data_IF_186574236803
#
_entry.id   IF_186574236803
#
_cell.length_a   1.000
_cell.length_b   1.000
_cell.length_c   1.000
_cell.angle_alpha   90.00
_cell.angle_beta   90.00
_cell.angle_gamma   90.00
#
_symmetry.space_group_name_H-M   'P 1'
#
loop_
_entity.id
_entity.type
_entity.pdbx_description
1 polymer ?
#
# COMPACT_ATOMS: atom_id res chain seq x y z
N UNK A 1 49.02 38.16 15.64
CA UNK A 1 48.10 38.54 15.32
C UNK A 1 47.46 37.35 14.47
N UNK A 2 48.11 36.78 13.43
CA UNK A 2 47.67 36.33 12.17
C UNK A 2 46.60 34.79 12.75
N UNK A 3 47.06 34.20 13.52
CA UNK A 3 46.31 32.87 13.72
C UNK A 3 45.06 32.78 14.44
N UNK A 4 44.65 33.95 15.30
CA UNK A 4 43.62 34.10 16.16
C UNK A 4 42.36 34.35 15.21
N UNK A 5 42.65 34.92 13.70
CA UNK A 5 42.24 35.35 12.64
C UNK A 5 41.28 33.78 11.65
N UNK A 6 42.42 33.29 11.61
CA UNK A 6 41.70 31.77 11.32
C UNK A 6 41.23 31.08 12.28
N UNK A 7 41.17 31.22 13.68
CA UNK A 7 39.98 30.10 14.06
C UNK A 7 38.45 31.26 14.14
N UNK A 8 38.69 32.03 14.33
CA UNK A 8 37.53 32.99 13.89
C UNK A 8 37.00 32.91 12.96
N UNK A 9 37.39 32.88 11.89
CA UNK A 9 36.88 32.74 10.53
C UNK A 9 36.16 31.26 10.58
N UNK A 10 36.96 30.27 11.06
CA UNK A 10 36.18 28.99 10.86
C UNK A 10 34.90 28.36 12.28
N UNK A 11 34.96 29.44 12.67
CA UNK A 11 33.93 29.25 13.82
C UNK A 11 32.47 29.93 13.82
N UNK A 12 32.26 30.73 12.03
CA UNK A 12 31.36 31.42 11.74
C UNK A 12 30.79 30.32 10.66
N UNK A 13 31.21 29.87 9.92
CA UNK A 13 30.93 28.94 8.69
C UNK A 13 30.21 28.16 9.12
N UNK A 14 30.59 27.23 10.73
CA UNK A 14 29.69 25.63 10.69
C UNK A 14 28.31 26.18 11.14
N UNK A 15 27.85 27.27 10.97
CA UNK A 15 26.61 28.01 11.88
C UNK A 15 24.92 27.86 10.80
N UNK A 16 25.50 27.55 9.41
CA UNK A 16 24.81 27.92 8.20
C UNK A 16 24.34 27.27 7.45
N UNK A 17 24.57 25.75 7.80
CA UNK A 17 23.88 24.40 6.57
C UNK A 17 23.09 23.54 7.17
N UNK A 18 22.15 23.41 7.95
CA UNK A 18 21.61 22.74 8.28
C UNK A 18 19.73 23.18 7.85
N UNK A 19 19.56 23.37 6.43
CA UNK A 19 18.41 23.40 5.97
C UNK A 19 19.29 23.70 3.95
N UNK A 20 18.50 22.31 3.48
CA UNK A 20 18.72 21.45 2.19
C UNK A 20 19.71 21.19 1.68
N UNK A 21 19.52 19.67 1.37
CA UNK A 21 20.70 18.80 0.90
C UNK A 21 19.40 17.90 0.22
N UNK A 22 19.02 18.53 -0.82
CA UNK A 22 18.57 17.27 -1.93
C UNK A 22 19.95 17.59 -2.84
N UNK A 23 20.04 17.30 -3.67
CA UNK A 23 21.29 16.79 -4.70
C UNK A 23 22.48 17.23 -5.06
N UNK A 24 23.46 16.34 -5.46
CA UNK A 24 24.64 16.88 -6.07
C UNK A 24 25.99 17.17 -5.32
N UNK A 25 26.45 15.84 -4.93
CA UNK A 25 28.00 15.43 -3.95
C UNK A 25 28.99 15.66 -5.32
N UNK A 26 29.14 16.35 -5.50
CA UNK A 26 30.12 17.22 -6.63
C UNK A 26 31.47 17.95 -5.42
N UNK A 27 31.18 17.49 -4.27
CA UNK A 27 32.20 18.32 -3.45
C UNK A 27 33.35 18.27 -3.54
N UNK A 28 34.37 18.80 -4.65
CA UNK A 28 35.58 19.44 -4.49
C UNK A 28 35.98 20.42 -3.74
N UNK A 29 36.22 19.43 -2.19
CA UNK A 29 36.73 20.30 -1.08
C UNK A 29 38.00 20.38 -1.22
N UNK A 30 38.73 21.98 -1.77
CA UNK A 30 40.33 22.01 -1.36
C UNK A 30 40.23 22.18 -0.15
N UNK A 31 40.01 22.19 0.46
CA UNK A 31 39.89 22.47 2.47
C UNK A 31 40.69 21.40 3.04
N UNK A 32 42.14 21.68 3.52
CA UNK A 32 42.71 20.12 4.38
C UNK A 32 41.68 20.19 5.53
N UNK A 33 41.48 18.76 5.61
CA UNK A 33 40.72 17.85 6.64
C UNK A 33 41.08 18.42 7.66
N UNK A 34 40.37 17.99 8.87
CA UNK A 34 40.91 18.25 10.14
C UNK A 34 41.98 17.12 10.48
N UNK A 35 42.12 16.01 9.80
CA UNK A 35 42.92 14.93 10.38
C UNK A 35 44.62 15.78 9.74
N UNK A 36 44.74 16.39 8.73
CA UNK A 36 45.43 17.23 8.06
C UNK A 36 46.46 17.70 8.69
N UNK A 37 45.58 19.00 9.37
CA UNK A 37 44.99 20.30 10.29
C UNK A 37 45.63 19.95 11.84
N UNK A 38 45.37 18.80 12.25
CA UNK A 38 46.15 17.81 13.51
C UNK A 38 47.21 17.50 13.68
N UNK A 39 47.79 17.20 12.12
CA UNK A 39 48.84 16.51 11.95
C UNK A 39 50.30 17.95 11.69
N UNK A 40 49.45 18.63 10.87
CA UNK A 40 50.23 19.79 10.95
C UNK A 40 50.48 20.86 12.21
N UNK A 41 49.50 20.92 12.84
CA UNK A 41 49.61 21.66 14.52
C UNK A 41 50.55 20.18 14.91
N UNK A 42 50.61 19.30 14.90
CA UNK A 42 51.36 18.80 15.77
C UNK A 42 52.64 18.80 15.40
N UNK A 43 53.24 19.00 13.93
CA UNK A 43 54.45 19.26 13.79
C UNK A 43 54.81 20.86 13.74
N UNK A 44 53.96 21.49 14.02
CA UNK A 44 54.48 22.98 14.38
C UNK A 44 54.74 22.91 15.87
N UNK A 45 53.80 22.16 16.50
CA UNK A 45 54.17 22.45 17.78
C UNK A 45 55.52 21.61 18.61
N UNK A 46 56.22 20.76 17.88
CA UNK A 46 57.68 19.80 17.96
C UNK A 46 58.50 20.96 17.26
N UNK A 47 58.28 21.55 16.39
CA UNK A 47 59.36 22.75 15.62
C UNK A 47 59.37 24.01 16.49
N UNK A 48 58.28 24.27 17.31
CA UNK A 48 58.11 25.34 18.39
C UNK A 48 59.44 24.96 19.75
N UNK A 49 58.69 23.49 19.85
CA UNK A 49 59.05 22.88 21.21
C UNK A 49 61.35 22.92 21.13
N UNK A 50 61.32 22.38 19.89
CA UNK A 50 62.49 22.06 19.45
C UNK A 50 63.59 23.82 19.39
N UNK A 51 62.58 24.98 18.81
CA UNK A 51 63.00 26.27 19.12
C UNK A 51 63.44 27.01 20.58
N UNK A 52 62.30 26.63 21.31
CA UNK A 52 62.71 26.83 22.50
C UNK A 52 63.47 26.38 23.19
N UNK A 53 63.98 25.39 23.17
CA UNK A 53 64.97 24.33 23.73
C UNK A 53 66.18 25.15 23.26
N UNK A 54 66.29 25.17 22.01
CA UNK A 54 67.78 25.80 21.30
C UNK A 54 67.81 26.87 22.05
N UNK A 55 66.98 28.05 22.29
CA UNK A 55 66.60 29.67 22.99
C UNK A 55 67.45 29.61 24.02
N UNK A 56 67.03 28.53 24.83
CA UNK A 56 67.27 28.66 26.35
C UNK A 56 68.14 28.03 26.87
N UNK A 57 69.01 27.34 25.48
CA UNK A 57 70.29 26.79 25.49
C UNK A 57 71.63 28.19 25.14
N UNK A 58 70.71 28.64 24.01
CA UNK A 58 71.74 30.46 23.59
C UNK A 58 71.12 31.19 24.90
N UNK A 59 70.55 31.43 25.34
CA UNK A 59 70.41 32.02 26.52
C UNK A 59 71.15 31.84 27.65
N UNK A 60 71.53 31.09 27.86
CA UNK A 60 72.33 30.64 29.67
C UNK A 60 73.72 31.14 28.89
N UNK A 61 73.84 30.78 27.78
CA UNK A 61 75.49 30.85 27.21
C UNK A 61 75.55 32.92 27.05
N UNK A 62 74.72 33.05 26.23
CA UNK A 62 74.97 35.04 26.01
C UNK A 62 74.23 36.24 26.87
N UNK A 63 73.52 35.49 27.71
CA UNK A 63 72.70 36.76 28.97
C UNK A 63 71.99 37.97 28.20
N UNK A 64 71.80 37.56 26.96
CA UNK A 64 71.08 39.39 26.45
C UNK A 64 69.72 39.06 26.44
N UNK A 65 69.06 40.55 26.80
CA UNK A 65 68.09 40.96 27.21
C UNK A 65 66.85 40.61 25.78
N UNK A 66 67.57 40.19 24.65
CA UNK A 66 66.74 40.12 23.49
C UNK A 66 66.36 39.03 23.42
N UNK A 67 67.22 38.13 23.40
CA UNK A 67 67.42 36.54 23.62
C UNK A 67 65.85 35.86 24.32
N UNK A 68 66.06 36.91 25.97
CA UNK A 68 65.35 36.57 26.82
C UNK A 68 63.76 37.02 26.65
N UNK A 69 63.58 37.86 25.45
CA UNK A 69 62.27 38.80 24.79
C UNK A 69 61.88 37.31 24.22
N UNK A 70 62.61 37.16 23.48
CA UNK A 70 62.41 36.08 22.09
C UNK A 70 62.19 34.45 23.27
N UNK A 71 62.64 34.54 24.10
CA UNK A 71 62.57 33.09 24.73
C UNK A 71 60.74 32.66 25.15
N UNK A 72 60.61 33.93 25.75
CA UNK A 72 59.15 34.45 26.20
C UNK A 72 57.96 34.16 25.01
N UNK A 73 58.52 34.89 23.87
CA UNK A 73 57.27 34.60 23.17
C UNK A 73 57.35 33.52 22.00
N UNK A 74 58.38 32.77 22.38
CA UNK A 74 58.23 31.21 21.83
C UNK A 74 57.92 30.59 22.68
N UNK A 75 57.59 30.35 23.95
CA UNK A 75 56.99 29.82 24.88
C UNK A 75 55.50 30.33 25.18
N UNK A 76 54.96 31.30 25.08
CA UNK A 76 53.51 31.78 24.79
C UNK A 76 52.89 31.43 23.30
N UNK A 77 54.06 30.95 22.10
CA UNK A 77 53.34 30.58 21.08
C UNK A 77 53.60 29.28 21.15
N UNK A 78 54.01 28.16 21.84
CA UNK A 78 54.24 26.81 21.97
C UNK A 78 53.05 26.56 23.15
N UNK A 79 52.82 27.25 24.20
CA UNK A 79 51.60 27.39 24.68
C UNK A 79 50.01 27.27 24.22
N UNK A 80 50.10 28.43 23.14
CA UNK A 80 49.11 28.27 21.96
C UNK A 80 48.82 27.29 21.21
N UNK A 81 49.56 27.28 20.69
CA UNK A 81 49.83 25.66 19.75
C UNK A 81 49.43 24.54 20.44
N UNK A 82 49.75 24.20 21.98
CA UNK A 82 48.85 23.37 22.49
C UNK A 82 47.63 23.19 23.00
N UNK A 83 47.25 24.53 23.18
CA UNK A 83 45.84 24.67 23.19
C UNK A 83 44.98 24.20 22.07
N UNK A 84 45.15 25.14 20.94
CA UNK A 84 45.09 24.60 19.84
C UNK A 84 44.96 23.05 18.86
N UNK A 85 45.88 22.13 19.12
CA UNK A 85 46.12 20.96 19.43
C UNK A 85 44.78 19.97 19.91
N UNK A 86 45.04 20.39 20.92
CA UNK A 86 43.79 19.98 22.10
C UNK A 86 42.48 20.07 21.68
N UNK A 87 42.20 21.50 21.38
CA UNK A 87 40.22 21.74 20.66
C UNK A 87 40.64 21.08 19.24
N UNK A 88 41.90 20.72 18.48
CA UNK A 88 41.61 20.01 17.25
C UNK A 88 41.63 18.53 17.28
N UNK A 89 41.84 18.15 18.40
CA UNK A 89 41.70 16.57 18.69
C UNK A 89 40.50 16.77 18.91
N UNK A 90 39.86 17.28 19.84
CA UNK A 90 38.39 17.00 20.40
C UNK A 90 37.20 17.34 18.98
N UNK A 91 37.74 18.07 17.87
CA UNK A 91 37.03 18.04 16.48
C UNK A 91 36.63 17.07 16.42
N UNK A 92 38.08 16.22 15.79
CA UNK A 92 38.01 15.11 14.83
C UNK A 92 37.75 13.70 15.73
N UNK A 93 37.61 13.99 17.16
CA UNK A 93 36.55 12.77 17.66
C UNK A 93 34.84 13.41 17.49
N UNK A 94 34.64 14.50 17.26
CA UNK A 94 32.95 14.78 17.20
C UNK A 94 32.74 14.47 15.94
N UNK A 95 33.60 14.66 15.00
CA UNK A 95 33.16 14.74 13.87
C UNK A 95 33.22 12.99 13.39
N UNK A 96 34.25 12.16 13.91
CA UNK A 96 33.63 10.71 13.70
C UNK A 96 32.63 10.01 13.91
N UNK A 97 32.10 10.80 15.47
CA UNK A 97 31.10 10.50 16.09
C UNK A 97 29.79 10.61 14.80
N UNK A 98 29.74 11.96 14.43
CA UNK A 98 28.84 12.65 13.44
C UNK A 98 28.67 11.52 12.19
N UNK A 99 30.19 11.39 11.85
CA UNK A 99 29.54 10.81 10.91
C UNK A 99 29.73 8.89 10.62
N UNK A 100 29.66 8.18 11.86
CA UNK A 100 29.27 7.14 12.58
C UNK A 100 27.46 7.34 12.58
N UNK A 101 27.18 8.69 12.89
CA UNK A 101 25.83 8.47 13.56
C UNK A 101 25.14 8.55 11.82
N UNK A 102 25.28 9.62 10.86
CA UNK A 102 24.94 9.72 9.38
C UNK A 102 25.14 8.42 8.60
N UNK A 103 25.96 7.40 9.30
CA UNK A 103 26.10 6.49 8.19
C UNK A 103 25.03 5.58 9.03
N UNK A 104 24.79 5.78 9.98
CA UNK A 104 23.26 4.44 10.49
C UNK A 104 21.95 5.18 10.17
N UNK A 105 21.96 6.44 10.04
CA UNK A 105 20.82 7.07 9.56
C UNK A 105 20.63 7.00 8.06
N UNK A 106 21.72 6.58 7.28
CA UNK A 106 21.70 6.59 5.86
C UNK A 106 20.90 5.07 6.07
N UNK A 107 21.74 4.04 6.49
CA UNK A 107 21.34 2.54 6.15
C UNK A 107 19.80 2.14 7.07
N UNK A 108 19.21 3.39 8.00
CA UNK A 108 17.73 3.23 8.33
C UNK A 108 17.15 4.02 7.42
N UNK A 109 17.30 4.66 6.46
CA UNK A 109 17.16 5.37 5.75
C UNK A 109 16.55 4.37 4.50
N UNK A 110 17.69 3.86 4.28
CA UNK A 110 17.44 2.83 2.65
C UNK A 110 16.59 1.52 3.33
N UNK A 111 16.81 1.25 4.72
CA UNK A 111 15.73 0.32 5.23
C UNK A 111 14.26 0.42 4.99
N UNK A 112 13.91 1.79 5.22
CA UNK A 112 13.04 2.39 5.39
C UNK A 112 12.19 2.63 3.98
N UNK A 113 13.27 3.03 3.13
CA UNK A 113 12.48 2.73 1.58
C UNK A 113 12.16 1.54 1.55
N UNK A 114 13.14 0.31 1.43
CA UNK A 114 12.72 -1.11 1.13
C UNK A 114 11.94 -1.39 1.75
N UNK A 115 11.42 -1.34 2.95
CA UNK A 115 10.12 -1.70 3.75
C UNK A 115 8.89 -0.74 2.85
N UNK A 116 9.02 0.60 2.72
CA UNK A 116 7.50 0.94 2.11
C UNK A 116 7.68 0.82 0.13
N UNK A 117 8.62 0.09 -0.43
CA UNK A 117 8.49 -0.50 -1.63
C UNK A 117 8.18 -1.78 -1.51
N UNK A 118 8.16 -2.81 -0.61
CA UNK A 118 7.45 -3.88 0.12
C UNK A 118 6.19 -3.53 0.30
N UNK A 119 5.92 -3.07 1.04
CA UNK A 119 3.84 -2.56 1.43
C UNK A 119 3.46 -2.32 0.15
N UNK A 120 4.08 -1.35 -0.77
CA UNK A 120 3.17 -0.84 -1.97
C UNK A 120 3.33 -2.22 -2.94
N UNK A 121 4.04 -2.81 -3.20
CA UNK A 121 4.21 -4.22 -3.76
C UNK A 121 3.05 -5.05 -3.67
N UNK A 122 3.09 -5.27 -1.97
CA UNK A 122 1.92 -6.21 -1.17
C UNK A 122 0.68 -5.52 -1.48
N UNK A 123 0.37 -3.90 -1.28
CA UNK A 123 -1.15 -3.20 -1.47
C UNK A 123 -1.48 -3.65 -2.99
N UNK A 124 -0.74 -3.24 -3.90
CA UNK A 124 -1.06 -3.52 -5.19
C UNK A 124 -1.65 -4.93 -5.79
N UNK A 125 -0.86 -5.78 -5.28
CA UNK A 125 -1.36 -7.07 -5.15
C UNK A 125 -2.77 -7.63 -4.52
N UNK A 126 -2.62 -7.18 -3.33
CA UNK A 126 -4.06 -6.93 -2.62
C UNK A 126 -5.43 -6.30 -3.34
N UNK A 127 -4.87 -5.04 -3.93
CA UNK A 127 -5.87 -4.77 -4.95
C UNK A 127 -6.44 -5.30 -6.10
N UNK A 128 -5.31 -6.29 -7.06
CA UNK A 128 -5.53 -6.78 -8.30
C UNK A 128 -6.50 -8.26 -7.77
N UNK A 129 -6.22 -8.75 -6.86
CA UNK A 129 -6.94 -9.21 -6.17
C UNK A 129 -8.56 -9.27 -5.74
N UNK A 130 -8.79 -8.50 -5.12
CA UNK A 130 -9.81 -7.79 -5.02
C UNK A 130 -10.89 -7.24 -6.48
N UNK A 131 -10.04 -6.48 -7.00
CA UNK A 131 -10.35 -6.52 -8.40
C UNK A 131 -10.92 -7.56 -9.10
N UNK A 132 -9.71 -8.66 -9.30
CA UNK A 132 -10.72 -10.19 -9.96
C UNK A 132 -11.28 -10.69 -8.98
N UNK A 133 -11.53 -10.33 -7.82
CA UNK A 133 -12.76 -11.35 -6.69
C UNK A 133 -14.48 -10.54 -7.30
N UNK A 134 -14.53 -8.87 -7.32
CA UNK A 134 -15.51 -8.01 -7.62
C UNK A 134 -15.90 -8.41 -8.91
N UNK A 135 -15.16 -8.93 -9.86
CA UNK A 135 -15.49 -9.21 -11.45
C UNK A 135 -16.23 -10.62 -11.22
N UNK A 136 -15.62 -11.79 -10.67
CA UNK A 136 -16.79 -13.11 -10.18
C UNK A 136 -17.88 -12.78 -9.68
N UNK A 137 -17.80 -11.80 -8.59
CA UNK A 137 -18.74 -11.73 -7.84
C UNK A 137 -20.18 -10.33 -9.06
N UNK A 138 -19.96 -10.03 -10.04
CA UNK A 138 -20.58 -9.46 -10.75
C UNK A 138 -20.71 -10.22 -11.73
N UNK A 139 -19.85 -11.27 -12.31
CA UNK A 139 -20.69 -12.56 -13.26
C UNK A 139 -21.43 -13.05 -12.89
N UNK A 140 -21.18 -13.99 -11.60
CA UNK A 140 -21.73 -14.27 -10.91
C UNK A 140 -23.70 -14.33 -10.52
N UNK A 141 -23.83 -12.03 -10.31
CA UNK A 141 -24.49 -11.89 -10.06
C UNK A 141 -25.31 -11.58 -11.40
N UNK A 142 -24.76 -11.52 -12.49
CA UNK A 142 -25.82 -11.60 -14.02
C UNK A 142 -26.05 -12.90 -14.13
N UNK A 143 -25.70 -14.22 -14.17
CA UNK A 143 -26.08 -15.56 -14.05
C UNK A 143 -27.15 -15.65 -13.23
N UNK A 144 -27.18 -15.09 -11.84
CA UNK A 144 -27.83 -15.46 -10.94
C UNK A 144 -29.12 -14.31 -11.48
N UNK A 145 -29.61 -13.25 -12.06
CA UNK A 145 -30.77 -12.44 -12.51
C UNK A 145 -30.72 -13.23 -13.85
N UNK A 146 -29.64 -13.69 -14.97
CA UNK A 146 -30.63 -14.02 -15.99
C UNK A 146 -31.10 -15.47 -15.28
N UNK A 147 -31.14 -16.49 -14.13
CA UNK A 147 -31.51 -17.64 -13.67
C UNK A 147 -33.05 -17.19 -13.54
N UNK A 148 -33.11 -16.22 -12.49
CA UNK A 148 -34.14 -15.56 -11.99
C UNK A 148 -34.98 -14.84 -13.40
N UNK A 149 -35.16 -14.90 -14.57
CA UNK A 149 -35.90 -14.27 -15.29
C UNK A 149 -36.41 -15.65 -16.13
N UNK A 150 -35.18 -16.69 -16.33
CA UNK A 150 -36.08 -17.73 -17.05
C UNK A 150 -36.78 -18.57 -15.95
N UNK A 151 -36.81 -18.02 -14.74
CA UNK A 151 -37.60 -18.69 -13.84
C UNK A 151 -39.20 -18.52 -14.11
N UNK A 152 -39.12 -16.80 -14.06
CA UNK A 152 -40.05 -16.30 -14.16
C UNK A 152 -40.85 -16.44 -15.36
N UNK A 153 -40.14 -16.74 -16.42
CA UNK A 153 -41.09 -17.12 -17.78
C UNK A 153 -41.45 -18.51 -17.40
N UNK A 154 -40.81 -19.59 -16.71
CA UNK A 154 -40.99 -20.78 -16.83
C UNK A 154 -42.82 -20.88 -16.09
N UNK A 155 -42.48 -20.02 -14.58
CA UNK A 155 -43.58 -20.07 -14.17
C UNK A 155 -44.73 -19.30 -15.11
N UNK A 156 -44.71 -18.49 -15.44
CA UNK A 156 -46.12 -17.96 -16.94
C UNK A 156 -45.96 -18.58 -17.62
N UNK A 157 -45.77 -19.57 -17.91
CA UNK A 157 -45.94 -21.03 -19.13
C UNK A 157 -46.52 -21.77 -18.70
N UNK A 158 -46.28 -22.20 -16.86
CA UNK A 158 -47.22 -23.30 -15.83
C UNK A 158 -48.26 -22.84 -16.09
N UNK A 159 -48.50 -21.06 -15.86
CA UNK A 159 -49.46 -20.52 -15.22
C UNK A 159 -50.75 -20.54 -16.83
N UNK A 160 -50.32 -20.31 -17.90
CA UNK A 160 -51.08 -21.04 -19.02
C UNK A 160 -51.44 -22.42 -19.38
N UNK A 161 -50.37 -23.16 -19.11
CA UNK A 161 -50.90 -25.04 -19.18
C UNK A 161 -51.69 -25.11 -17.93
N UNK A 162 -51.68 -24.15 -17.11
CA UNK A 162 -52.93 -24.63 -15.80
C UNK A 162 -54.10 -24.59 -16.21
N UNK A 163 -54.17 -23.01 -16.91
CA UNK A 163 -55.64 -22.40 -17.42
C UNK A 163 -55.72 -23.08 -18.66
N UNK A 164 -54.99 -24.08 -19.76
CA UNK A 164 -55.19 -25.11 -20.85
C UNK A 164 -56.19 -25.85 -20.12
N UNK A 165 -55.35 -26.42 -18.91
CA UNK A 165 -56.09 -27.83 -18.39
C UNK A 165 -57.52 -27.51 -17.33
N UNK A 166 -57.42 -26.39 -17.07
CA UNK A 166 -58.90 -26.19 -16.84
C UNK A 166 -59.95 -26.04 -18.06
N UNK A 167 -59.64 -25.17 -18.85
CA UNK A 167 -60.40 -25.15 -19.72
C UNK A 167 -60.76 -26.53 -20.57
N UNK A 168 -59.76 -27.15 -20.87
CA UNK A 168 -60.06 -28.86 -21.39
C UNK A 168 -60.80 -29.52 -20.38
N UNK A 169 -60.83 -29.25 -19.37
CA UNK A 169 -61.64 -30.12 -18.13
C UNK A 169 -63.09 -29.46 -17.99
N UNK A 170 -63.00 -28.63 -18.32
CA UNK A 170 -64.71 -27.75 -18.26
C UNK A 170 -65.21 -28.42 -20.11
N UNK A 171 -64.78 -28.22 -20.90
CA UNK A 171 -65.07 -28.76 -22.03
C UNK A 171 -65.27 -30.05 -21.86
N UNK A 172 -64.52 -30.94 -21.71
CA UNK A 172 -64.64 -32.34 -21.11
C UNK A 172 -65.96 -32.45 -20.13
N UNK A 173 -66.26 -31.87 -18.79
CA UNK A 173 -67.47 -32.20 -18.58
C UNK A 173 -68.96 -31.54 -18.88
N UNK A 174 -68.56 -30.47 -20.27
CA UNK A 174 -70.12 -30.22 -20.68
C UNK A 174 -69.91 -31.79 -21.62
N UNK A 175 -68.98 -32.34 -22.58
CA UNK A 175 -69.36 -32.76 -23.17
C UNK A 175 -70.03 -34.78 -22.68
N UNK A 176 -69.08 -34.70 -21.50
CA UNK A 176 -69.58 -35.81 -20.62
C UNK A 176 -71.42 -35.14 -20.17
N UNK A 177 -71.47 -34.41 -19.80
CA UNK A 177 -73.36 -34.24 -19.21
C UNK A 177 -74.56 -33.89 -20.78
N UNK A 178 -73.47 -33.50 -21.87
CA UNK A 178 -73.75 -33.69 -22.83
C UNK A 178 -74.37 -35.08 -23.38
N UNK A 179 -73.66 -36.14 -23.34
CA UNK A 179 -73.13 -37.35 -23.46
C UNK A 179 -74.65 -38.46 -23.03
N UNK A 180 -74.54 -37.85 -21.74
CA UNK A 180 -75.70 -38.72 -20.56
C UNK A 180 -77.15 -38.39 -20.76
N UNK A 181 -77.04 -36.76 -21.27
CA UNK A 181 -78.60 -36.39 -21.81
C UNK A 181 -78.78 -36.96 -23.03
N UNK A 182 -78.32 -37.23 -23.91
CA UNK A 182 -78.28 -38.17 -25.51
C UNK A 182 -78.70 -39.08 -24.82
N UNK A 183 -78.09 -39.98 -24.01
CA UNK A 183 -78.32 -41.68 -23.67
C UNK A 183 -79.42 -41.96 -22.71
N UNK A 184 -80.44 -41.12 -21.86
CA UNK A 184 -81.21 -40.80 -20.99
C UNK A 184 -82.20 -40.45 -21.90
N UNK A 185 -82.47 -39.65 -22.88
CA UNK A 185 -83.54 -39.50 -23.83
C UNK A 185 -83.54 -40.78 -24.73
N UNK A 186 -82.74 -41.77 -25.33
CA UNK A 186 -82.31 -42.38 -26.30
C UNK A 186 -83.21 -43.74 -25.11
N UNK A 187 -82.91 -43.69 -23.74
CA UNK A 187 -83.53 -44.65 -22.73
C UNK A 187 -84.52 -44.32 -23.03
N UNK A 188 -85.42 -43.36 -22.94
CA UNK A 188 -87.16 -42.81 -22.93
C UNK A 188 -87.79 -42.62 -23.84
N UNK A 189 -87.24 -42.61 -25.20
CA UNK A 189 -87.23 -42.76 -26.78
C UNK A 189 -87.74 -44.47 -26.73
N UNK A 190 -86.70 -45.34 -26.45
CA UNK A 190 -86.96 -46.82 -26.23
C UNK A 190 -88.07 -47.38 -25.54
N UNK A 191 -88.31 -46.48 -23.96
CA UNK A 191 -89.02 -47.15 -23.08
C UNK A 191 -90.41 -46.59 -23.98
N UNK A 192 -90.45 -45.60 -24.55
CA UNK A 192 -92.01 -45.12 -25.24
C UNK A 192 -92.13 -46.49 -26.27
N UNK A 193 -91.63 -46.46 -26.96
CA UNK A 193 -91.52 -47.51 -28.19
C UNK A 193 -92.23 -48.80 -27.84
N UNK A 194 -91.24 -49.12 -26.59
CA UNK A 194 -91.75 -50.43 -25.98
C UNK A 194 -92.92 -50.21 -25.34
N UNK A 195 -93.46 -49.44 -25.07
CA UNK A 195 -94.98 -49.28 -24.52
C UNK A 195 -95.80 -49.23 -25.23
N UNK A 196 -95.52 -48.78 -26.62
CA UNK A 196 -96.45 -48.58 -27.82
C UNK A 196 -96.63 -49.56 -28.10
N UNK A 197 -95.79 -50.36 -28.50
CA UNK A 197 -95.79 -52.17 -28.97
C UNK A 197 -96.24 -52.71 -28.68
N UNK A 198 -96.18 -52.84 -26.75
CA UNK A 198 -96.77 -54.04 -25.78
C UNK A 198 -99.07 -53.36 -25.74
N UNK A 199 -98.71 -51.97 -25.88
CA UNK A 199 -100.41 -51.04 -26.67
C UNK A 199 -101.11 -52.01 -27.57
N UNK A 200 -100.28 -52.04 -28.53
CA UNK A 200 -100.74 -52.64 -29.79
C UNK A 200 -101.12 -53.71 -29.78
N UNK A 201 -99.90 -54.86 -29.45
CA UNK A 201 -100.46 -56.30 -29.16
C UNK A 201 -101.52 -56.74 -28.31
N UNK A 202 -101.87 -55.93 -27.09
CA UNK A 202 -102.70 -56.64 -26.51
C UNK A 202 -104.19 -55.86 -27.22
N UNK A 203 -104.03 -55.32 -28.00
CA UNK A 203 -105.06 -54.76 -28.95
C UNK A 203 -105.96 -55.65 -30.33
N UNK A 204 -105.63 -56.32 -30.28
CA UNK A 204 -105.61 -57.47 -31.38
C UNK A 204 -106.51 -58.49 -31.17
N UNK A 205 -106.99 -58.72 -30.05
CA UNK A 205 -108.21 -59.92 -29.87
C UNK A 205 -109.73 -59.76 -29.70
N UNK A 206 -110.03 -58.19 -30.10
CA UNK A 206 -111.50 -58.01 -30.09
C UNK A 206 -111.63 -57.33 -30.99
N UNK A 207 -112.07 -57.26 -32.40
CA UNK A 207 -113.68 -57.00 -33.26
C UNK A 207 -113.70 -58.03 -34.09
N UNK A 208 -114.15 -59.05 -34.12
CA UNK A 208 -115.51 -59.71 -35.19
C UNK A 208 -116.68 -60.39 -34.48
N UNK A 209 -117.19 -59.34 -35.07
CA UNK A 209 -118.81 -59.24 -35.19
C UNK A 209 -119.46 -58.09 -36.13
#
# INVERSE_FOLDING_TARGET
>A
MRILFLIAVLGVTLGAAAQDYGDDYGYGDTGKSCAEWVSQLTGEAEALRAEVSSLKARMKVEGSRRLKQQLKEKQADLKAAKSNLKVAKKALKSEKEADKAMKKAMKEGARLQQRKAKAQASLVKAQKKAAAAERKVAAAAQKLEAARQNLDKANADLDKAHSQVDGLRDSAGISQASARKAREQKAAARKMVRDHVMSRTGGKDGNAR
#
